data_IF_324711124878
#
_entry.id   IF_324711124878
#
_cell.length_a   1.000
_cell.length_b   1.000
_cell.length_c   1.000
_cell.angle_alpha   90.00
_cell.angle_beta   90.00
_cell.angle_gamma   90.00
#
_symmetry.space_group_name_H-M   'P 1'
#
loop_
_entity.id
_entity.type
_entity.pdbx_description
1 polymer ?
#
# COMPACT_ATOMS: atom_id res chain seq x y z
N UNK A 1 14.06 -5.61 -8.93
CA UNK A 1 13.90 -4.53 -8.14
C UNK A 1 12.00 -4.73 -7.91
N UNK A 2 11.18 -4.83 -9.05
CA UNK A 2 9.86 -4.92 -8.43
C UNK A 2 9.74 -6.50 -7.28
N UNK A 3 10.26 -7.45 -8.22
CA UNK A 3 10.15 -9.03 -7.65
C UNK A 3 10.62 -8.95 -5.99
N UNK A 4 11.59 -8.79 -6.12
CA UNK A 4 12.44 -8.33 -4.83
C UNK A 4 11.58 -7.41 -3.60
N UNK A 5 10.73 -5.96 -4.21
CA UNK A 5 9.95 -5.52 -3.58
C UNK A 5 8.65 -6.32 -3.30
N UNK A 6 8.44 -7.24 -3.79
CA UNK A 6 7.18 -8.09 -3.86
C UNK A 6 7.55 -9.08 -2.48
N UNK A 7 8.63 -9.77 -2.80
CA UNK A 7 9.18 -10.77 -1.56
C UNK A 7 9.39 -9.51 -0.59
N UNK A 8 10.00 -8.72 -0.26
CA UNK A 8 9.79 -7.64 1.17
C UNK A 8 8.15 -7.65 1.64
N UNK A 9 7.37 -7.18 0.62
CA UNK A 9 6.52 -6.64 1.22
C UNK A 9 5.65 -8.15 1.52
N UNK A 10 5.59 -9.05 0.86
CA UNK A 10 5.00 -10.46 1.37
C UNK A 10 5.94 -10.94 2.89
N UNK A 11 6.80 -10.55 3.01
CA UNK A 11 7.59 -11.18 3.92
C UNK A 11 7.02 -10.09 5.25
N UNK A 12 6.52 -8.74 4.82
CA UNK A 12 6.59 -7.60 5.87
C UNK A 12 4.92 -7.89 6.40
N UNK A 13 4.46 -8.47 5.40
CA UNK A 13 2.66 -8.18 5.21
C UNK A 13 2.28 -9.85 6.48
N UNK A 14 2.97 -11.35 5.81
CA UNK A 14 2.23 -12.30 5.72
C UNK A 14 3.76 -12.78 6.21
N UNK A 15 4.59 -13.13 5.93
CA UNK A 15 5.32 -14.42 6.01
C UNK A 15 6.04 -14.28 7.17
N UNK A 16 6.36 -12.92 7.37
CA UNK A 16 7.27 -12.18 9.17
C UNK A 16 6.18 -12.06 10.01
N UNK A 17 4.98 -12.52 10.15
CA UNK A 17 3.80 -12.03 11.12
C UNK A 17 3.32 -12.48 11.91
N UNK A 18 3.77 -12.46 13.30
CA UNK A 18 3.59 -13.58 14.55
C UNK A 18 1.67 -14.09 14.36
N UNK A 19 1.41 -15.21 14.76
CA UNK A 19 0.02 -15.72 15.07
C UNK A 19 -0.15 -14.61 16.18
N UNK A 20 -2.11 -14.29 15.70
CA UNK A 20 -2.50 -13.66 16.54
C UNK A 20 -3.93 -13.19 16.54
N UNK A 21 -4.99 -13.16 17.65
CA UNK A 21 -6.41 -13.22 17.10
C UNK A 21 -6.22 -12.24 16.09
N UNK A 22 -6.99 -12.43 14.64
CA UNK A 22 -6.82 -11.87 13.55
C UNK A 22 -8.08 -10.77 13.89
N UNK A 23 -8.63 -10.95 14.87
CA UNK A 23 -10.31 -9.85 15.05
C UNK A 23 -9.83 -9.18 15.93
N UNK A 24 -9.17 -8.86 16.68
CA UNK A 24 -8.88 -7.95 17.83
C UNK A 24 -8.75 -6.56 17.48
N UNK A 25 -8.55 -6.31 16.51
CA UNK A 25 -7.48 -4.83 16.24
C UNK A 25 -8.49 -4.56 14.75
N UNK A 26 -9.76 -4.76 14.27
CA UNK A 26 -10.29 -4.34 12.79
C UNK A 26 -11.03 -3.32 12.71
N UNK A 27 -11.17 -1.92 14.15
CA UNK A 27 -11.42 -0.74 13.76
C UNK A 27 -10.43 -0.04 14.88
N UNK A 28 -9.11 -0.19 14.74
CA UNK A 28 -7.93 0.34 15.26
C UNK A 28 -6.74 1.31 13.64
N UNK A 29 -6.30 1.76 14.72
CA UNK A 29 -5.18 2.59 13.46
C UNK A 29 -5.09 3.33 12.68
N UNK A 30 -6.56 4.09 12.55
CA UNK A 30 -7.13 4.90 12.22
C UNK A 30 -6.22 6.42 11.98
N UNK A 31 -5.20 6.86 13.33
CA UNK A 31 -5.07 7.72 13.34
C UNK A 31 -3.20 8.18 12.82
N UNK A 32 -2.58 8.82 12.56
CA UNK A 32 -0.97 9.02 12.29
C UNK A 32 -0.43 9.10 13.78
N UNK A 33 -0.96 9.47 14.59
CA UNK A 33 -0.67 9.28 16.38
C UNK A 33 -1.32 8.26 16.95
N UNK A 34 -0.74 7.76 18.11
CA UNK A 34 -1.28 6.69 19.15
C UNK A 34 -2.03 7.59 19.63
N UNK A 35 -3.25 6.74 19.98
CA UNK A 35 -4.06 7.99 20.70
C UNK A 35 -3.16 8.14 22.64
N UNK A 36 -2.10 7.37 22.77
CA UNK A 36 -2.11 8.15 24.26
C UNK A 36 -0.88 8.50 24.59
N UNK A 37 0.23 8.92 23.86
CA UNK A 37 1.36 9.67 23.85
C UNK A 37 1.65 10.23 22.30
N UNK A 38 0.38 10.85 21.66
CA UNK A 38 0.97 11.58 20.40
C UNK A 38 2.01 11.23 19.26
N UNK A 39 2.92 10.02 19.62
CA UNK A 39 4.05 9.43 19.36
C UNK A 39 3.52 9.07 17.78
N UNK A 40 4.12 9.13 16.77
CA UNK A 40 3.49 8.53 15.28
C UNK A 40 3.41 7.48 15.50
N UNK A 41 2.31 7.00 14.60
CA UNK A 41 2.08 5.74 14.49
C UNK A 41 2.11 5.42 13.19
N UNK A 42 3.80 4.88 13.70
CA UNK A 42 4.82 3.92 12.37
C UNK A 42 4.00 3.16 11.53
N UNK A 43 3.22 2.30 11.87
CA UNK A 43 2.45 0.87 10.80
C UNK A 43 1.44 1.71 9.95
N UNK A 44 0.64 2.83 10.12
CA UNK A 44 -0.11 3.66 9.53
C UNK A 44 1.21 4.32 8.36
N UNK A 45 2.04 4.93 8.79
CA UNK A 45 2.82 5.81 7.66
C UNK A 45 3.33 4.59 6.75
N UNK A 46 3.60 3.13 7.27
CA UNK A 46 4.06 2.28 6.38
C UNK A 46 3.13 1.63 5.32
N UNK A 47 1.68 1.97 5.82
CA UNK A 47 0.72 1.67 4.98
C UNK A 47 0.49 2.37 3.96
N UNK A 48 1.18 3.75 4.52
CA UNK A 48 0.80 4.65 3.15
C UNK A 48 1.35 5.00 2.67
N UNK A 49 2.58 3.84 2.04
CA UNK A 49 3.48 4.21 1.42
C UNK A 49 4.19 2.82 0.90
N UNK A 50 2.69 1.77 1.44
CA UNK A 50 3.33 0.05 0.96
C UNK A 50 3.45 -0.30 -0.04
N UNK A 51 2.12 -0.03 -1.15
CA UNK A 51 2.08 -0.09 -2.27
C UNK A 51 2.31 0.90 -3.20
N UNK A 52 2.98 1.91 -2.87
CA UNK A 52 3.75 3.37 -3.72
C UNK A 52 4.84 2.61 -4.63
N UNK A 53 5.95 1.87 -4.68
CA UNK A 53 6.71 1.07 -5.11
C UNK A 53 6.31 0.77 -6.54
N UNK A 54 5.45 -0.85 -5.97
CA UNK A 54 4.87 -1.14 -6.71
C UNK A 54 3.61 -0.72 -7.52
N UNK A 55 2.96 0.61 -7.43
CA UNK A 55 2.01 1.23 -8.47
C UNK A 55 2.90 1.77 -9.13
N UNK A 56 4.22 2.64 -8.67
CA UNK A 56 4.66 3.40 -9.38
C UNK A 56 5.53 2.71 -10.80
N UNK A 57 5.82 1.53 -10.39
CA UNK A 57 6.67 1.03 -11.48
C UNK A 57 5.68 0.09 -12.04
N UNK A 58 4.42 -0.26 -12.08
CA UNK A 58 3.36 -0.79 -12.79
C UNK A 58 2.79 0.59 -13.60
N UNK A 59 3.07 1.41 -13.34
CA UNK A 59 2.40 2.85 -14.11
C UNK A 59 3.33 2.69 -15.24
N UNK A 60 4.66 2.27 -15.36
CA UNK A 60 5.75 2.33 -15.66
C UNK A 60 6.01 1.21 -16.93
N UNK A 61 5.74 0.26 -16.60
CA UNK A 61 5.77 -0.91 -17.19
C UNK A 61 4.40 -1.13 -18.23
N UNK A 62 3.25 -0.68 -17.51
CA UNK A 62 2.01 -0.55 -18.40
C UNK A 62 1.12 0.20 -18.96
N UNK A 63 1.72 0.87 -19.88
CA UNK A 63 1.30 2.60 -19.96
C UNK A 63 -0.20 2.75 -20.10
N UNK A 64 -1.31 1.65 -20.26
CA UNK A 64 -2.45 1.67 -20.53
C UNK A 64 -2.90 2.08 -19.30
N UNK A 65 -2.14 1.65 -18.15
CA UNK A 65 -3.05 2.25 -16.59
C UNK A 65 -2.88 3.79 -16.47
N UNK A 66 -1.95 4.13 -17.03
CA UNK A 66 -2.41 5.75 -16.86
C UNK A 66 -2.81 6.33 -17.97
N UNK A 67 -3.86 6.04 -18.77
CA UNK A 67 -5.05 6.27 -19.42
C UNK A 67 -6.09 6.85 -18.70
N UNK A 68 -7.43 7.13 -19.42
CA UNK A 68 -8.15 7.58 -18.81
C UNK A 68 -8.86 6.80 -17.41
N UNK A 69 -9.01 7.46 -16.60
CA UNK A 69 -9.59 6.81 -15.48
C UNK A 69 -7.96 6.45 -14.02
N UNK A 70 -7.26 6.58 -14.29
CA UNK A 70 -5.99 5.97 -13.98
C UNK A 70 -6.11 5.88 -12.38
N UNK A 71 -6.74 7.05 -11.71
CA UNK A 71 -6.56 6.90 -10.19
C UNK A 71 -7.95 5.84 -9.74
N UNK A 72 -8.67 5.72 -10.49
CA UNK A 72 -9.79 5.08 -10.18
C UNK A 72 -8.92 3.04 -10.25
N UNK A 73 -8.20 3.05 -11.37
CA UNK A 73 -7.78 1.99 -11.71
C UNK A 73 -6.82 1.64 -10.63
N UNK A 74 -5.75 2.93 -10.35
CA UNK A 74 -4.69 2.66 -9.02
C UNK A 74 -5.80 2.33 -7.60
N UNK A 75 -6.66 2.55 -7.51
CA UNK A 75 -7.46 2.46 -6.09
C UNK A 75 -7.83 1.40 -6.43
N UNK A 76 -8.45 0.81 -7.54
CA UNK A 76 -8.62 -0.59 -7.33
C UNK A 76 -7.66 -1.90 -7.42
N UNK A 77 -6.53 -1.40 -7.98
CA UNK A 77 -5.34 -2.21 -7.93
C UNK A 77 -5.06 -2.18 -6.82
N UNK A 78 -4.83 -1.30 -5.80
CA UNK A 78 -4.58 -1.35 -4.38
C UNK A 78 -5.46 -2.02 -3.24
N UNK A 79 -6.41 -1.60 -3.69
CA UNK A 79 -7.76 -1.69 -2.93
C UNK A 79 -7.91 -3.92 -3.03
N UNK A 80 -7.64 -4.23 -4.29
CA UNK A 80 -7.28 -5.52 -4.64
C UNK A 80 -6.30 -6.28 -3.64
N UNK A 81 -4.89 -5.52 -3.78
CA UNK A 81 -3.64 -6.34 -3.01
C UNK A 81 -3.86 -6.19 -1.81
N UNK A 82 -4.11 -4.90 -1.03
CA UNK A 82 -4.70 -5.15 0.63
C UNK A 82 -5.60 -5.77 0.42
N UNK A 83 -6.42 -5.82 -0.04
CA UNK A 83 -7.68 -6.84 0.51
C UNK A 83 -7.48 -8.59 0.46
N UNK A 84 -6.22 -9.14 -0.43
CA UNK A 84 -5.84 -9.89 -0.98
C UNK A 84 -5.30 -10.20 0.34
N UNK A 85 -4.01 -9.16 0.90
CA UNK A 85 -3.12 -9.69 2.19
C UNK A 85 -3.92 -9.36 3.56
N UNK A 86 -4.81 -9.06 3.92
CA UNK A 86 -5.84 -8.41 4.67
C UNK A 86 -6.64 -9.66 4.92
N UNK A 87 -7.27 -10.55 4.11
CA UNK A 87 -7.82 -11.80 4.09
C UNK A 87 -6.66 -13.08 3.95
N UNK A 88 -5.71 -12.91 4.01
CA UNK A 88 -4.71 -13.72 3.90
C UNK A 88 -4.38 -13.76 5.91
N UNK A 89 -3.86 -12.56 5.78
CA UNK A 89 -3.96 -12.22 7.40
C UNK A 89 -5.36 -13.48 8.41
N UNK A 90 -6.22 -12.21 7.83
CA UNK A 90 -7.32 -13.47 8.62
C UNK A 90 -7.58 -14.76 8.74
N UNK A 91 -7.19 -15.65 7.42
CA UNK A 91 -7.19 -17.02 7.32
C UNK A 91 -6.22 -17.80 7.83
N UNK A 92 -5.30 -17.40 7.94
CA UNK A 92 -4.30 -17.75 8.55
C UNK A 92 -3.74 -17.04 9.84
N UNK A 93 -4.68 -16.84 10.45
CA UNK A 93 -4.37 -16.12 11.65
C UNK A 93 -2.93 -15.13 11.89
N UNK A 94 -2.20 -14.72 10.91
CA UNK A 94 -1.49 -13.97 10.92
C UNK A 94 -1.30 -12.25 11.10
N UNK A 95 -0.99 -12.33 12.41
CA UNK A 95 -1.41 -10.68 12.63
C UNK A 95 -3.08 -10.23 13.32
N UNK A 96 -3.04 -8.93 12.72
CA UNK A 96 -4.86 -8.80 12.92
C UNK A 96 -5.35 -8.18 11.69
N UNK A 97 -6.35 -8.72 10.93
CA UNK A 97 -6.84 -8.11 10.38
C UNK A 97 -7.69 -6.03 10.79
N UNK A 98 -6.93 -5.42 9.61
CA UNK A 98 -7.15 -3.86 10.13
C UNK A 98 -8.03 -2.99 8.61
N UNK A 99 -8.97 -2.57 8.66
CA UNK A 99 -9.66 -1.61 8.02
C UNK A 99 -9.22 -0.22 7.36
N UNK A 100 -8.28 0.12 8.56
CA UNK A 100 -7.39 1.25 8.33
C UNK A 100 -6.31 1.23 7.25
N UNK A 101 -5.63 -0.50 7.38
CA UNK A 101 -4.82 -1.09 6.40
C UNK A 101 -4.95 -0.77 5.27
N UNK A 102 -6.43 -1.31 5.06
CA UNK A 102 -7.32 -1.18 3.12
C UNK A 102 -7.28 0.11 3.41
N UNK A 103 -8.03 1.29 3.99
CA UNK A 103 -7.35 2.47 3.26
C UNK A 103 -5.98 3.18 2.72
N UNK A 104 -5.41 2.99 4.18
CA UNK A 104 -3.83 3.47 3.93
C UNK A 104 -3.28 2.51 2.42
N UNK A 105 -3.33 1.82 2.41
CA UNK A 105 -2.73 0.81 1.16
C UNK A 105 -3.34 0.79 0.20
N UNK A 106 -4.53 1.53 0.00
CA UNK A 106 -5.23 1.98 -1.38
C UNK A 106 -4.63 3.47 -1.51
N UNK A 107 -4.23 4.40 -0.36
CA UNK A 107 -3.96 5.65 -0.80
C UNK A 107 -2.52 5.97 -1.09
N UNK A 108 -1.72 4.24 -0.93
CA UNK A 108 -0.10 4.67 -1.01
C UNK A 108 -0.65 3.83 -3.07
N UNK A 109 -1.43 3.32 -2.78
CA UNK A 109 -1.41 3.20 -4.72
C UNK A 109 -1.46 4.79 -5.93
N UNK A 110 -3.23 5.59 -5.49
CA UNK A 110 -2.85 7.02 -5.54
C UNK A 110 -1.43 7.82 -5.61
N UNK A 111 -0.52 7.34 -4.51
CA UNK A 111 0.38 8.45 -4.36
C UNK A 111 1.61 7.72 -5.55
N UNK A 112 1.78 6.55 -5.55
CA UNK A 112 2.39 5.77 -7.00
C UNK A 112 2.22 6.18 -7.95
N UNK A 113 1.00 6.67 -8.22
CA UNK A 113 0.56 6.50 -9.67
C UNK A 113 0.90 8.29 -9.76
N UNK A 114 0.69 9.36 -9.15
CA UNK A 114 0.97 10.09 -9.02
C UNK A 114 2.56 10.74 -8.61
N UNK A 115 3.28 10.37 -8.31
CA UNK A 115 4.71 10.34 -8.08
C UNK A 115 5.36 10.20 -9.39
N UNK A 116 4.56 9.08 -10.67
CA UNK A 116 5.41 8.45 -11.74
C UNK A 116 4.78 9.62 -12.58
N UNK A 117 3.80 9.99 -12.78
CA UNK A 117 3.32 11.25 -13.22
C UNK A 117 4.43 11.79 -13.09
N UNK A 118 4.45 12.91 -12.11
CA UNK A 118 5.83 13.70 -11.66
C UNK A 118 7.07 13.09 -12.21
N UNK A 119 7.18 11.79 -11.95
CA UNK A 119 8.69 11.51 -12.55
C UNK A 119 8.98 11.87 -14.07
N UNK A 120 7.60 11.08 -14.65
CA UNK A 120 7.68 11.39 -16.16
C UNK A 120 7.46 12.69 -16.47
N UNK A 121 6.85 13.65 -16.35
CA UNK A 121 6.97 14.85 -16.15
C UNK A 121 8.90 15.65 -15.95
N UNK A 122 9.30 15.59 -14.98
CA UNK A 122 10.60 15.81 -14.91
C UNK A 122 11.39 15.19 -15.78
N UNK A 123 11.47 14.09 -16.04
CA UNK A 123 12.65 13.15 -17.37
C UNK A 123 12.08 14.15 -18.43
N UNK A 124 10.98 14.76 -18.75
CA UNK A 124 10.93 14.93 -20.07
C UNK A 124 11.20 16.73 -20.11
N UNK A 125 10.99 17.68 -19.34
CA UNK A 125 11.87 18.83 -18.75
C UNK A 125 13.27 18.77 -19.10
N UNK A 126 13.94 17.70 -18.12
CA UNK A 126 15.28 17.77 -18.62
C UNK A 126 15.96 17.01 -19.91
N UNK A 127 14.92 16.53 -20.94
CA UNK A 127 15.44 16.46 -22.32
C UNK A 127 15.60 17.97 -23.40
N UNK A 128 14.84 18.71 -22.75
CA UNK A 128 14.77 19.89 -23.26
C UNK A 128 15.48 21.07 -23.13
#
# INVERSE_FOLDING_TARGET
FLILYVILLLETTLMGRRHTDPLLAVFTGWLPFKNHNATWNIDALYNIFLLTPITFFINGLCPFVLQKNWKCKMVILSFLISFFIEINQLIFSLGTFQISDLVYNTLSGVIGGELFIIFRKMLRFLRH
#
